data_IF_018070051164
#
_entry.id   IF_018070051164
#
_cell.length_a   1.000
_cell.length_b   1.000
_cell.length_c   1.000
_cell.angle_alpha   90.00
_cell.angle_beta   90.00
_cell.angle_gamma   90.00
#
_symmetry.space_group_name_H-M   'P 1'
#
loop_
_entity.id
_entity.type
_entity.pdbx_description
1 polymer ?
#
# COMPACT_ATOMS: atom_id res chain seq x y z
N UNK A 1 -6.45 -14.13 14.28
CA UNK A 1 -7.89 -14.88 14.43
C UNK A 1 -9.09 -13.57 14.84
N UNK A 2 -8.82 -12.53 15.97
CA UNK A 2 -9.68 -11.92 16.41
C UNK A 2 -10.49 -10.95 15.29
N UNK A 3 -9.40 -10.50 14.90
CA UNK A 3 -9.64 -9.27 13.55
C UNK A 3 -10.21 -10.09 12.46
N UNK A 4 -9.81 -11.42 11.73
CA UNK A 4 -10.76 -12.08 10.87
C UNK A 4 -12.31 -12.39 11.41
N UNK A 5 -12.74 -12.59 12.60
CA UNK A 5 -13.59 -13.17 13.02
C UNK A 5 -14.84 -11.97 13.19
N UNK A 6 -14.53 -10.85 13.65
CA UNK A 6 -14.81 -9.24 13.53
C UNK A 6 -15.11 -8.80 12.26
N UNK A 7 -14.28 -8.85 11.84
CA UNK A 7 -14.57 -8.77 9.78
C UNK A 7 -15.68 -9.59 9.28
N UNK A 8 -15.59 -10.82 9.87
CA UNK A 8 -16.59 -12.10 9.11
C UNK A 8 -17.46 -11.50 10.07
N UNK A 9 -18.13 -11.54 11.20
CA UNK A 9 -19.08 -11.50 11.63
C UNK A 9 -19.83 -9.66 11.67
N UNK A 10 -19.01 -8.63 11.23
CA UNK A 10 -19.70 -7.78 10.78
C UNK A 10 -20.02 -7.66 9.06
N UNK A 11 -19.58 -8.35 8.10
CA UNK A 11 -19.40 -8.60 6.97
C UNK A 11 -21.08 -9.40 7.28
N UNK A 12 -21.46 -10.53 7.69
CA UNK A 12 -22.07 -11.58 7.57
C UNK A 12 -23.50 -10.88 8.42
N UNK A 13 -23.28 -9.96 9.54
CA UNK A 13 -24.42 -8.97 10.26
C UNK A 13 -24.96 -8.35 9.01
N UNK A 14 -24.04 -7.41 8.08
CA UNK A 14 -24.59 -6.36 7.22
C UNK A 14 -25.49 -7.29 6.31
N UNK A 15 -24.93 -8.24 5.70
CA UNK A 15 -25.22 -8.89 4.58
C UNK A 15 -26.70 -9.49 5.37
N UNK A 16 -26.78 -10.51 6.35
CA UNK A 16 -28.08 -11.07 6.78
C UNK A 16 -29.12 -9.90 6.82
N UNK A 17 -28.79 -8.58 7.28
CA UNK A 17 -29.58 -7.47 7.62
C UNK A 17 -29.89 -7.48 5.86
N UNK A 18 -29.32 -6.68 5.26
CA UNK A 18 -29.58 -6.66 3.44
C UNK A 18 -30.52 -7.90 3.23
N UNK A 19 -30.37 -9.21 3.04
CA UNK A 19 -31.27 -10.04 3.29
C UNK A 19 -32.75 -9.95 3.33
N UNK A 20 -32.37 -9.97 4.96
CA UNK A 20 -33.85 -9.59 5.70
C UNK A 20 -34.75 -8.10 5.09
N UNK A 21 -34.50 -7.41 4.52
CA UNK A 21 -34.92 -6.05 3.96
C UNK A 21 -35.39 -6.58 2.49
N UNK A 22 -34.44 -7.18 1.84
CA UNK A 22 -34.94 -7.36 0.49
C UNK A 22 -35.58 -8.71 0.55
N UNK A 23 -36.07 -9.33 1.34
CA UNK A 23 -36.99 -10.53 1.70
C UNK A 23 -38.50 -10.19 2.14
N UNK A 24 -38.47 -8.97 2.61
CA UNK A 24 -39.89 -8.25 3.71
C UNK A 24 -41.04 -8.72 2.15
N UNK A 25 -41.15 -8.29 1.27
CA UNK A 25 -42.18 -8.60 0.15
C UNK A 25 -42.12 -10.04 -0.82
N UNK A 26 -40.88 -11.01 -0.27
CA UNK A 26 -40.73 -11.65 -1.35
C UNK A 26 -38.98 -11.72 -1.92
N UNK A 27 -38.41 -12.86 -2.44
CA UNK A 27 -37.35 -12.93 -2.53
C UNK A 27 -37.09 -12.58 -4.46
N UNK A 28 -36.97 -11.85 -5.11
CA UNK A 28 -36.68 -12.17 -6.31
C UNK A 28 -35.41 -12.26 -7.05
N UNK A 29 -35.19 -12.47 -8.53
CA UNK A 29 -34.52 -12.53 -8.98
C UNK A 29 -33.40 -11.46 -9.57
N UNK A 30 -33.96 -9.97 -8.85
CA UNK A 30 -32.98 -9.12 -8.15
C UNK A 30 -32.54 -9.22 -7.53
N UNK A 31 -33.16 -9.04 -6.26
CA UNK A 31 -32.71 -8.97 -4.88
C UNK A 31 -31.53 -10.22 -4.73
N UNK A 32 -31.73 -10.83 -5.26
CA UNK A 32 -30.42 -11.94 -5.36
C UNK A 32 -29.70 -11.63 -5.83
N UNK A 33 -29.18 -10.81 -7.48
CA UNK A 33 -28.22 -9.79 -7.79
C UNK A 33 -27.75 -9.32 -6.81
N UNK A 34 -28.97 -8.37 -6.16
CA UNK A 34 -28.45 -7.49 -5.02
C UNK A 34 -27.47 -7.56 -4.08
N UNK A 35 -28.38 -8.71 -3.45
CA UNK A 35 -27.39 -8.91 -2.15
C UNK A 35 -26.20 -9.55 -2.34
N UNK A 36 -25.53 -10.42 -3.72
CA UNK A 36 -24.71 -10.73 -3.86
C UNK A 36 -23.71 -9.45 -4.25
N UNK A 37 -23.84 -8.41 -4.94
CA UNK A 37 -23.42 -7.17 -5.37
C UNK A 37 -23.08 -6.95 -3.69
N UNK A 38 -24.09 -6.26 -3.19
CA UNK A 38 -24.07 -5.74 -1.50
C UNK A 38 -22.78 -6.75 -0.96
N UNK A 39 -22.82 -7.74 -0.69
CA UNK A 39 -21.81 -8.87 -0.15
C UNK A 39 -20.77 -8.63 -0.76
N UNK A 40 -20.45 -8.45 -2.25
CA UNK A 40 -19.03 -8.46 -3.00
C UNK A 40 -18.26 -7.26 -2.39
N UNK A 41 -19.10 -5.95 -2.33
CA UNK A 41 -18.58 -4.95 -1.64
C UNK A 41 -18.17 -4.55 -0.09
N UNK A 42 -18.46 -5.41 0.82
CA UNK A 42 -18.68 -4.99 2.04
C UNK A 42 -18.03 -5.63 2.36
N UNK A 43 -16.64 -6.45 2.31
CA UNK A 43 -16.26 -7.09 2.95
C UNK A 43 -14.72 -5.95 3.71
N UNK A 44 -14.32 -5.67 2.23
CA UNK A 44 -13.23 -4.23 2.95
C UNK A 44 -13.59 -3.26 3.49
N UNK A 45 -14.96 -2.57 3.34
CA UNK A 45 -15.53 -1.61 4.11
C UNK A 45 -15.57 -2.00 5.84
N UNK A 46 -15.59 -3.54 6.31
CA UNK A 46 -15.26 -3.89 7.26
C UNK A 46 -14.07 -4.32 8.13
N UNK A 47 -13.25 -4.57 6.66
CA UNK A 47 -11.59 -4.43 7.07
C UNK A 47 -11.31 -3.48 7.16
N UNK A 48 -11.34 -2.20 6.52
CA UNK A 48 -10.58 -0.79 6.53
C UNK A 48 -11.93 -0.20 7.71
N UNK A 49 -12.44 -0.68 8.49
CA UNK A 49 -13.38 0.37 9.93
C UNK A 49 -12.32 -0.47 10.76
N UNK A 50 -12.22 -1.96 10.80
CA UNK A 50 -11.43 -2.82 11.99
C UNK A 50 -10.27 -2.25 12.09
N UNK A 51 -9.59 -2.24 11.10
CA UNK A 51 -7.77 -2.06 11.24
C UNK A 51 -7.90 -0.48 11.55
N UNK A 52 -9.15 0.65 11.18
CA UNK A 52 -8.92 1.97 11.90
C UNK A 52 -9.36 1.70 13.68
N UNK A 53 -10.19 1.34 13.91
CA UNK A 53 -10.63 1.14 14.95
C UNK A 53 -9.45 0.56 16.23
N UNK A 54 -8.88 -0.75 16.24
CA UNK A 54 -7.65 -1.09 16.65
C UNK A 54 -6.64 0.02 16.52
N UNK A 55 -6.48 0.73 15.44
CA UNK A 55 -5.53 1.52 15.04
C UNK A 55 -5.49 2.91 16.13
N UNK A 56 -6.58 3.42 15.78
CA UNK A 56 -7.31 4.41 16.91
C UNK A 56 -6.97 4.02 18.68
N UNK A 57 -7.37 2.72 19.01
CA UNK A 57 -7.28 1.83 20.24
C UNK A 57 -5.62 2.11 20.57
N UNK A 58 -5.12 1.75 20.08
CA UNK A 58 -3.23 2.27 20.13
C UNK A 58 -2.97 3.15 20.19
N UNK A 59 -3.41 4.47 19.37
CA UNK A 59 -3.13 5.49 19.39
C UNK A 59 -3.49 6.06 20.34
N UNK A 60 -4.28 5.92 21.04
CA UNK A 60 -5.07 6.66 22.76
C UNK A 60 -4.12 5.85 24.16
N UNK A 61 -3.74 4.36 23.38
CA UNK A 61 -3.47 4.07 24.72
C UNK A 61 -1.83 3.61 25.03
N UNK A 62 -1.29 4.06 24.01
CA UNK A 62 0.32 3.97 23.93
C UNK A 62 0.73 4.94 23.77
N UNK A 63 1.56 5.68 24.36
CA UNK A 63 2.79 6.71 24.15
C UNK A 63 3.90 6.24 22.86
N UNK A 64 4.24 5.15 22.63
CA UNK A 64 4.86 4.47 21.50
C UNK A 64 4.19 3.41 20.58
N UNK A 65 2.89 3.43 19.81
CA UNK A 65 2.18 3.20 19.13
C UNK A 65 2.96 2.07 18.33
N UNK A 66 4.03 2.87 17.40
CA UNK A 66 4.68 1.97 16.51
C UNK A 66 5.49 0.92 17.20
N UNK A 67 5.92 1.34 18.17
CA UNK A 67 6.66 0.25 19.17
C UNK A 67 5.67 -0.92 19.49
N UNK A 68 4.65 -0.80 19.95
CA UNK A 68 3.70 -1.63 20.44
C UNK A 68 2.89 -2.60 19.62
N UNK A 69 3.30 -1.76 18.18
CA UNK A 69 2.98 -3.06 16.98
C UNK A 69 4.26 -4.06 16.69
N UNK A 70 5.04 -3.09 16.33
CA UNK A 70 6.38 -3.56 16.37
C UNK A 70 7.93 -3.54 17.36
N UNK A 71 7.94 -4.33 18.18
CA UNK A 71 8.26 -4.52 19.19
C UNK A 71 9.86 -5.21 19.09
N UNK A 72 10.25 -4.49 18.07
CA UNK A 72 11.88 -4.78 17.72
C UNK A 72 12.75 -3.53 18.02
N UNK A 73 13.80 -3.78 18.07
CA UNK A 73 15.19 -2.68 18.04
C UNK A 73 14.95 -1.83 16.75
N UNK A 74 15.40 -0.55 16.64
CA UNK A 74 15.23 0.63 15.83
C UNK A 74 16.43 1.30 15.48
N UNK A 75 17.49 1.00 16.43
CA UNK A 75 18.38 1.82 16.95
C UNK A 75 20.13 1.02 16.62
N UNK A 76 19.95 -0.20 15.81
CA UNK A 76 21.09 -0.97 14.91
C UNK A 76 22.26 0.30 14.05
N UNK A 77 23.41 -0.09 14.61
CA UNK A 77 24.13 0.33 14.30
C UNK A 77 24.87 -0.80 12.79
N UNK A 78 25.18 0.21 11.93
CA UNK A 78 25.82 -0.81 10.62
C UNK A 78 27.24 -1.09 11.37
N UNK A 79 27.76 -2.60 10.90
CA UNK A 79 28.66 -3.06 11.06
C UNK A 79 30.15 -2.77 10.30
N UNK A 80 31.42 -2.81 10.61
CA UNK A 80 32.04 -2.46 10.00
C UNK A 80 32.29 -2.74 8.24
N UNK A 81 32.08 -2.47 7.09
CA UNK A 81 32.12 -2.33 5.80
C UNK A 81 30.69 -2.69 5.06
N UNK A 82 29.58 -2.93 6.30
CA UNK A 82 28.55 -2.75 5.59
C UNK A 82 27.76 -1.24 5.36
N UNK A 83 27.32 -1.46 3.91
CA UNK A 83 27.03 -0.37 3.05
C UNK A 83 25.40 -0.18 2.65
N UNK A 84 24.77 1.09 2.48
CA UNK A 84 23.21 0.91 2.30
C UNK A 84 23.02 1.46 0.30
N UNK A 85 22.62 1.06 -0.35
CA UNK A 85 22.07 0.91 -1.90
C UNK A 85 21.11 2.19 -1.60
N UNK A 86 21.10 3.36 -1.77
CA UNK A 86 19.86 4.42 -2.09
C UNK A 86 19.71 4.38 -3.20
N UNK A 87 18.35 3.67 -3.69
CA UNK A 87 18.39 3.32 -5.06
C UNK A 87 17.13 3.71 -5.70
N UNK A 88 16.65 4.63 -6.65
CA UNK A 88 15.53 5.12 -7.13
C UNK A 88 15.69 4.89 -8.50
N UNK A 89 14.73 3.93 -8.74
CA UNK A 89 14.36 3.79 -10.27
C UNK A 89 13.17 4.92 -11.29
N UNK A 90 13.72 5.15 -12.33
CA UNK A 90 12.97 5.97 -13.06
C UNK A 90 12.61 5.77 -14.41
N UNK A 91 11.64 5.94 -14.93
CA UNK A 91 11.28 5.99 -16.39
C UNK A 91 10.54 7.36 -16.73
N UNK A 92 11.24 7.75 -17.57
CA UNK A 92 10.82 9.18 -18.63
C UNK A 92 10.11 9.90 -17.54
N UNK A 93 10.51 9.76 -16.61
CA UNK A 93 10.19 11.26 -15.14
C UNK A 93 10.58 12.73 -15.46
N UNK A 94 10.68 13.64 -15.19
CA UNK A 94 10.95 15.25 -14.54
C UNK A 94 12.10 14.78 -14.43
N UNK A 95 13.84 15.13 -14.94
CA UNK A 95 15.04 14.65 -14.05
C UNK A 95 15.05 15.87 -12.60
N UNK A 96 14.70 17.53 -13.76
CA UNK A 96 14.70 18.08 -11.98
C UNK A 96 13.78 17.74 -11.25
N UNK A 97 13.00 17.23 -11.11
CA UNK A 97 12.00 16.57 -9.98
C UNK A 97 13.09 15.57 -9.24
N UNK A 98 13.40 14.38 -9.87
CA UNK A 98 14.23 13.31 -9.93
C UNK A 98 15.38 14.04 -9.08
N UNK A 99 16.48 14.70 -9.19
CA UNK A 99 17.41 14.79 -8.83
C UNK A 99 17.18 15.93 -7.72
N UNK A 100 16.39 16.63 -7.85
CA UNK A 100 15.82 17.48 -6.32
C UNK A 100 15.82 16.77 -5.30
N UNK A 101 14.96 15.67 -5.56
CA UNK A 101 13.98 14.69 -4.37
C UNK A 101 15.46 13.86 -3.70
N UNK A 102 16.13 13.41 -4.91
CA UNK A 102 17.33 12.13 -4.08
C UNK A 102 18.31 12.83 -3.34
N UNK A 103 18.63 14.41 -4.24
CA UNK A 103 19.62 15.21 -4.04
C UNK A 103 19.33 15.60 -2.46
N UNK A 104 17.70 16.18 -1.99
CA UNK A 104 17.80 15.92 -0.69
C UNK A 104 17.99 15.36 0.37
N UNK A 105 17.42 14.11 -0.28
CA UNK A 105 17.35 12.97 0.97
C UNK A 105 18.86 12.53 0.96
N UNK A 106 19.58 12.51 -0.05
CA UNK A 106 20.86 12.33 0.23
C UNK A 106 21.88 13.30 1.07
N UNK A 107 21.71 14.69 0.62
CA UNK A 107 22.25 15.87 1.99
C UNK A 107 21.71 15.61 3.30
N UNK A 108 20.47 15.30 3.72
CA UNK A 108 19.80 14.95 5.31
C UNK A 108 20.43 13.75 5.48
N UNK A 109 20.76 12.65 4.58
CA UNK A 109 21.44 11.18 5.33
C UNK A 109 22.62 11.36 5.49
N UNK A 110 23.63 12.29 4.53
CA UNK A 110 24.72 13.09 5.24
C UNK A 110 25.21 13.40 7.25
N UNK A 111 24.11 13.85 7.23
CA UNK A 111 23.95 14.43 8.50
C UNK A 111 23.53 13.26 9.52
N UNK A 112 23.77 12.07 9.46
CA UNK A 112 23.01 10.92 9.75
C UNK A 112 24.56 9.84 10.33
N UNK A 113 24.55 9.13 11.03
CA UNK A 113 25.18 8.16 11.42
C UNK A 113 25.75 6.99 10.55
N UNK A 114 24.89 7.38 9.26
CA UNK A 114 25.04 6.42 7.62
C UNK A 114 26.07 7.25 7.18
N UNK A 115 26.55 8.37 7.37
CA UNK A 115 27.02 9.63 6.49
C UNK A 115 28.34 8.58 5.83
N UNK A 116 28.81 8.80 4.53
CA UNK A 116 30.11 8.09 4.24
C UNK A 116 29.90 6.37 3.95
N UNK A 117 28.72 6.12 4.39
CA UNK A 117 27.93 4.63 4.42
C UNK A 117 27.14 4.15 3.73
N UNK A 118 26.62 4.88 2.65
CA UNK A 118 25.85 4.44 1.45
C UNK A 118 26.21 5.26 -0.01
N UNK A 119 25.53 4.51 -0.72
CA UNK A 119 26.13 5.14 -2.25
C UNK A 119 24.55 5.55 -3.00
N UNK A 120 24.33 6.60 -3.86
CA UNK A 120 23.39 7.10 -4.35
C UNK A 120 23.23 6.05 -5.76
N UNK A 121 21.81 5.35 -6.24
CA UNK A 121 22.15 4.87 -7.39
C UNK A 121 20.78 4.77 -8.66
N UNK A 122 20.57 5.80 -9.48
CA UNK A 122 19.88 6.17 -10.29
C UNK A 122 19.55 4.90 -11.52
N UNK A 123 18.83 4.09 -11.54
CA UNK A 123 18.12 3.35 -11.97
C UNK A 123 17.63 3.33 -13.18
N UNK A 124 17.99 4.03 -14.56
CA UNK A 124 17.38 4.77 -15.39
C UNK A 124 16.93 3.84 -16.37
N UNK A 125 15.23 3.51 -16.65
CA UNK A 125 14.79 2.76 -17.75
C UNK A 125 14.23 3.82 -18.99
N UNK A 126 14.62 4.96 -18.85
CA UNK A 126 14.42 6.31 -19.71
C UNK A 126 14.37 6.24 -20.90
N UNK A 127 13.35 6.03 -22.03
CA UNK A 127 13.40 6.12 -23.54
C UNK A 127 14.02 7.50 -24.19
N UNK A 128 12.84 8.25 -23.80
CA UNK A 128 13.09 9.94 -24.17
C UNK A 128 14.51 10.26 -24.61
N UNK A 129 15.04 10.71 -25.28
CA UNK A 129 16.38 10.93 -25.74
C UNK A 129 16.77 12.19 -24.97
N UNK A 130 16.05 13.49 -25.00
CA UNK A 130 16.01 14.12 -24.55
C UNK A 130 16.19 14.87 -22.62
N UNK A 131 15.32 13.85 -22.02
CA UNK A 131 14.95 13.31 -20.61
C UNK A 131 16.45 12.50 -20.52
N UNK A 132 17.13 11.93 -21.17
CA UNK A 132 18.09 10.89 -21.15
C UNK A 132 19.08 11.86 -21.06
N UNK A 133 19.44 12.85 -22.15
CA UNK A 133 20.58 13.66 -21.75
C UNK A 133 20.44 14.50 -20.70
N UNK A 134 19.42 15.00 -20.20
CA UNK A 134 18.86 15.86 -19.16
C UNK A 134 19.45 14.71 -17.64
N UNK A 135 19.02 13.73 -17.50
CA UNK A 135 19.59 12.90 -16.60
C UNK A 135 20.72 12.44 -16.57
N UNK A 136 21.73 12.81 -17.82
CA UNK A 136 23.25 13.10 -17.59
C UNK A 136 23.80 14.03 -17.66
N UNK A 137 23.31 15.13 -17.68
CA UNK A 137 23.42 16.85 -17.73
C UNK A 137 23.34 17.14 -15.58
N UNK A 138 22.55 16.56 -15.09
CA UNK A 138 22.11 16.36 -13.52
C UNK A 138 23.31 15.96 -12.89
N UNK A 139 23.21 14.25 -13.53
CA UNK A 139 24.20 13.92 -12.97
C UNK A 139 25.48 14.12 -12.74
N UNK A 140 26.18 15.05 -14.08
CA UNK A 140 27.31 15.64 -14.03
C UNK A 140 27.64 16.71 -13.36
N UNK A 141 26.71 17.57 -13.18
CA UNK A 141 26.73 18.33 -12.41
C UNK A 141 26.39 18.17 -10.64
N UNK A 142 25.71 17.13 -10.19
CA UNK A 142 26.03 16.59 -9.07
C UNK A 142 27.28 16.01 -8.42
N UNK A 143 28.01 15.41 -9.38
CA UNK A 143 29.49 14.55 -9.03
C UNK A 143 30.25 15.69 -9.04
N UNK A 144 30.14 17.19 -9.69
CA UNK A 144 30.88 18.22 -9.86
C UNK A 144 30.88 18.88 -8.56
N UNK A 145 29.60 18.37 -7.63
CA UNK A 145 29.45 19.39 -6.64
C UNK A 145 29.76 18.39 -5.23
N UNK A 146 29.61 17.44 -5.52
CA UNK A 146 30.12 16.25 -4.09
C UNK A 146 31.26 15.65 -3.77
N UNK A 147 31.08 15.76 -2.28
CA UNK A 147 32.52 15.14 -1.61
C UNK A 147 33.29 14.11 -2.33
N UNK A 148 32.30 13.00 -2.36
CA UNK A 148 32.63 11.67 -3.03
C UNK A 148 31.62 11.15 -3.92
N UNK A 149 32.22 11.93 -5.32
CA UNK A 149 31.74 11.64 -6.81
C UNK A 149 31.56 10.51 -7.10
N UNK A 150 32.31 8.96 -6.57
CA UNK A 150 32.15 8.21 -6.86
C UNK A 150 31.03 6.75 -6.57
N UNK A 151 30.34 7.65 -4.76
CA UNK A 151 29.23 7.06 -4.65
C UNK A 151 27.85 7.12 -5.68
N UNK A 152 27.78 7.98 -6.26
CA UNK A 152 26.61 8.46 -7.61
C UNK A 152 27.02 7.70 -8.90
N UNK A 153 26.28 6.92 -8.98
CA UNK A 153 25.82 5.88 -9.96
C UNK A 153 24.49 6.53 -10.83
N UNK A 154 24.54 6.40 -11.73
CA UNK A 154 23.81 6.38 -12.93
C UNK A 154 23.29 5.27 -13.88
N UNK A 155 22.88 4.22 -13.53
CA UNK A 155 22.76 2.81 -13.94
C UNK A 155 21.37 2.35 -15.29
N UNK A 156 22.03 2.32 -16.61
CA UNK A 156 21.10 2.29 -17.53
C UNK A 156 21.31 0.76 -17.70
N UNK A 157 20.40 0.27 -18.37
CA UNK A 157 20.13 -1.74 -18.77
C UNK A 157 19.58 -1.57 -20.23
N UNK A 158 20.31 -2.50 -20.80
CA UNK A 158 20.28 -2.94 -22.52
C UNK A 158 18.86 -3.25 -22.41
N UNK A 159 18.24 -4.53 -21.86
CA UNK A 159 16.69 -4.84 -21.42
C UNK A 159 15.97 -4.88 -21.01
N UNK A 160 15.18 -4.26 -20.87
CA UNK A 160 13.67 -3.16 -20.01
C UNK A 160 12.60 -4.17 -20.15
N UNK A 161 12.89 -5.55 -19.27
CA UNK A 161 12.45 -6.54 -19.14
C UNK A 161 11.72 -6.33 -17.85
N UNK A 162 10.27 -6.40 -17.53
CA UNK A 162 9.75 -6.55 -15.76
C UNK A 162 9.72 -5.17 -14.83
N UNK A 163 9.75 -4.09 -16.20
CA UNK A 163 9.72 -2.71 -15.41
C UNK A 163 10.22 -2.27 -14.16
N UNK A 164 9.65 -1.95 -13.52
CA UNK A 164 10.36 -1.19 -12.27
C UNK A 164 10.72 -2.34 -11.31
N UNK A 165 9.88 -3.74 -11.29
CA UNK A 165 10.95 -4.67 -10.15
C UNK A 165 11.86 -5.31 -11.24
N UNK A 166 12.04 -5.29 -12.70
CA UNK A 166 13.29 -5.83 -13.10
C UNK A 166 14.16 -4.88 -13.60
N UNK A 167 14.07 -3.82 -13.06
CA UNK A 167 15.22 -2.87 -13.04
C UNK A 167 15.61 -2.90 -11.79
N UNK A 168 15.22 -3.00 -10.56
CA UNK A 168 15.32 -3.14 -9.27
C UNK A 168 16.43 -4.23 -9.30
N UNK A 169 15.58 -5.86 -9.87
CA UNK A 169 15.80 -7.15 -9.97
C UNK A 169 17.23 -7.29 -10.82
N UNK A 170 17.45 -6.29 -11.77
CA UNK A 170 18.57 -6.20 -12.54
C UNK A 170 19.85 -5.53 -11.73
N UNK A 171 19.53 -4.42 -11.06
CA UNK A 171 20.65 -4.26 -9.81
C UNK A 171 21.07 -5.32 -9.03
N UNK A 172 19.98 -5.76 -8.42
CA UNK A 172 20.16 -6.38 -7.15
C UNK A 172 20.92 -8.31 -7.89
N UNK A 173 21.20 -8.52 -9.07
CA UNK A 173 21.84 -9.31 -9.52
C UNK A 173 23.27 -9.18 -9.88
N UNK A 174 23.36 -7.98 -10.57
CA UNK A 174 24.85 -6.88 -10.83
C UNK A 174 25.65 -6.99 -9.60
N UNK A 175 27.24 -7.50 -10.62
CA UNK A 175 28.31 -7.89 -9.04
C UNK A 175 28.80 -6.46 -8.30
N UNK A 176 28.06 -5.60 -9.10
CA UNK A 176 28.70 -3.94 -8.20
C UNK A 176 27.55 -3.82 -7.16
N UNK A 177 26.28 -4.73 -6.91
CA UNK A 177 25.26 -4.63 -5.82
C UNK A 177 26.28 -5.73 -4.65
N UNK A 178 26.70 -6.52 -4.81
CA UNK A 178 27.75 -7.37 -3.69
C UNK A 178 28.14 -6.30 -2.77
N UNK A 179 28.47 -5.08 -3.25
CA UNK A 179 29.16 -4.06 -1.97
C UNK A 179 27.81 -3.84 -0.95
N UNK A 180 26.35 -4.38 -1.28
CA UNK A 180 25.73 -3.88 -0.78
C UNK A 180 25.09 -4.68 0.65
N UNK A 181 24.66 -3.68 2.00
CA UNK A 181 24.19 -5.09 2.75
C UNK A 181 22.65 -4.45 2.93
N UNK A 182 22.88 -3.35 2.76
CA UNK A 182 20.86 -2.69 2.52
C UNK A 182 20.52 -2.48 0.91
N UNK A 183 19.71 -2.04 0.94
CA UNK A 183 19.19 -1.23 -0.06
C UNK A 183 17.85 -0.34 0.18
N UNK A 184 17.81 0.33 -0.29
CA UNK A 184 16.62 1.87 0.33
C UNK A 184 15.95 1.78 -1.08
N UNK A 185 14.54 1.67 -1.06
CA UNK A 185 14.02 2.00 -2.66
C UNK A 185 13.24 2.96 -2.28
N UNK A 186 13.47 3.64 -3.33
CA UNK A 186 12.01 5.26 -3.54
C UNK A 186 11.88 5.51 -5.07
N UNK A 187 10.64 5.95 -4.71
CA UNK A 187 10.11 6.34 -6.19
C UNK A 187 10.70 7.59 -6.85
N UNK A 188 10.32 7.89 -7.85
CA UNK A 188 10.91 9.19 -8.12
C UNK A 188 10.03 10.50 -7.87
N UNK A 189 9.13 10.41 -7.24
CA UNK A 189 8.21 11.31 -6.38
C UNK A 189 8.42 11.20 -4.96
N UNK A 190 8.92 10.53 -4.43
CA UNK A 190 9.27 10.25 -3.02
C UNK A 190 10.70 11.16 -2.62
N UNK A 191 10.21 11.27 -0.90
CA UNK A 191 11.40 12.23 -0.82
C UNK A 191 11.48 11.52 1.01
N UNK A 192 12.67 10.73 1.39
CA UNK A 192 12.80 10.69 2.92
C UNK A 192 13.73 11.31 3.63
N UNK A 193 13.74 11.20 4.91
CA UNK A 193 14.67 12.51 5.47
C UNK A 193 15.54 10.95 6.30
N UNK A 194 16.79 11.63 6.50
CA UNK A 194 18.40 11.16 6.44
C UNK A 194 18.02 10.37 8.41
N UNK A 195 16.96 10.75 8.61
CA UNK A 195 17.02 10.06 10.25
C UNK A 195 15.79 9.41 9.68
N UNK A 196 14.79 9.36 9.11
CA UNK A 196 13.78 7.72 8.62
C UNK A 196 14.31 7.02 8.31
N UNK A 197 15.85 6.73 7.13
CA UNK A 197 16.45 6.06 6.54
C UNK A 197 17.34 5.62 7.70
N UNK A 198 17.67 5.84 8.67
CA UNK A 198 18.77 5.69 9.33
C UNK A 198 17.93 4.96 10.34
N UNK A 199 16.75 5.20 11.31
CA UNK A 199 15.68 4.05 11.56
C UNK A 199 15.39 2.51 11.15
N UNK A 200 15.04 3.02 9.41
CA UNK A 200 14.91 1.69 8.44
C UNK A 200 16.03 1.10 8.62
N UNK A 201 17.17 1.09 8.77
CA UNK A 201 18.12 0.66 8.28
C UNK A 201 18.73 -0.40 9.87
N UNK A 202 18.82 0.77 10.57
CA UNK A 202 18.92 0.46 12.08
C UNK A 202 18.20 -0.97 12.42
N UNK A 203 16.44 -0.85 12.18
CA UNK A 203 15.71 -1.60 12.54
C UNK A 203 16.20 -3.25 11.91
N UNK A 204 17.01 -2.89 10.50
CA UNK A 204 17.38 -3.70 9.67
C UNK A 204 18.87 -4.69 9.98
N UNK A 205 19.78 -3.77 10.77
CA UNK A 205 20.72 -4.25 11.38
C UNK A 205 20.65 -5.09 12.80
N UNK A 206 19.67 -4.19 13.38
CA UNK A 206 19.29 -5.01 14.57
C UNK A 206 18.88 -5.96 14.82
N UNK A 207 17.91 -6.63 13.68
CA UNK A 207 17.03 -7.88 13.50
C UNK A 207 17.39 -8.66 12.19
N UNK A 208 17.80 -9.76 12.39
CA UNK A 208 18.49 -10.60 11.62
C UNK A 208 17.51 -10.94 10.73
N UNK A 209 16.34 -11.56 11.49
CA UNK A 209 15.24 -12.39 11.15
C UNK A 209 14.50 -11.45 9.78
N UNK A 210 14.61 -10.10 10.24
CA UNK A 210 13.96 -9.20 9.22
C UNK A 210 14.32 -8.81 8.14
N UNK A 211 13.29 -9.01 6.51
CA UNK A 211 13.85 -8.63 4.92
C UNK A 211 13.70 -7.23 4.72
N UNK A 212 12.64 -6.97 5.28
CA UNK A 212 12.04 -5.52 4.70
C UNK A 212 11.08 -4.91 5.79
N UNK A 213 11.78 -3.33 5.87
CA UNK A 213 11.13 -2.47 7.22
C UNK A 213 10.48 -1.20 5.63
N UNK A 214 9.41 -1.00 5.88
CA UNK A 214 8.34 -0.35 5.41
C UNK A 214 7.90 0.54 6.23
N UNK A 215 8.31 2.29 5.85
CA UNK A 215 8.18 3.08 6.37
C UNK A 215 6.57 3.46 5.57
N UNK A 216 5.70 4.30 6.89
CA UNK A 216 4.76 4.91 6.41
C UNK A 216 5.12 6.46 5.41
N UNK A 217 4.35 6.28 4.35
CA UNK A 217 4.41 7.63 3.80
C UNK A 217 3.33 8.70 3.95
N UNK A 218 3.54 10.05 4.13
CA UNK A 218 2.85 10.78 4.01
C UNK A 218 3.17 12.18 2.91
N UNK A 219 1.52 12.17 2.53
CA UNK A 219 1.79 13.15 0.91
C UNK A 219 2.56 14.61 1.59
N UNK A 220 3.18 15.16 0.25
CA UNK A 220 3.95 15.89 0.04
C UNK A 220 2.85 16.99 0.32
N UNK A 221 3.27 18.39 0.56
CA UNK A 221 2.35 19.60 0.44
C UNK A 221 1.88 19.75 -1.08
N UNK A 222 0.11 19.57 -1.57
CA UNK A 222 -0.02 19.30 -2.53
C UNK A 222 -0.69 20.71 -3.17
N UNK A 223 -0.52 21.39 -4.35
CA UNK A 223 -1.27 22.68 -4.61
C UNK A 223 -2.56 22.62 -5.18
N UNK A 224 -3.19 21.71 -5.79
CA UNK A 224 -4.18 21.32 -7.01
C UNK A 224 -5.26 20.97 -5.80
N UNK A 225 -6.35 21.14 -5.77
CA UNK A 225 -7.65 21.17 -4.66
C UNK A 225 -7.77 19.26 -4.92
N UNK A 226 -7.95 18.51 -5.93
CA UNK A 226 -7.84 17.54 -6.15
C UNK A 226 -6.93 16.79 -5.21
N UNK A 227 -6.14 16.77 -5.19
CA UNK A 227 -4.52 16.82 -4.50
C UNK A 227 -4.84 16.58 -2.82
N UNK A 228 -5.38 17.97 -2.75
CA UNK A 228 -5.89 18.03 -1.51
C UNK A 228 -6.67 17.32 -0.46
N UNK A 229 -7.77 17.41 -1.58
CA UNK A 229 -8.86 16.47 -0.89
C UNK A 229 -8.02 15.28 -0.55
N UNK A 230 -7.57 14.88 -1.58
CA UNK A 230 -7.09 13.33 -1.56
C UNK A 230 -5.66 13.08 -0.40
N UNK A 231 -4.93 14.08 -0.31
CA UNK A 231 -4.17 14.28 0.78
C UNK A 231 -4.66 14.13 2.39
N UNK A 232 -6.00 14.75 2.13
CA UNK A 232 -6.75 14.73 3.28
C UNK A 232 -7.40 13.79 3.97
N UNK A 233 -7.89 12.79 3.29
CA UNK A 233 -8.61 11.40 3.33
C UNK A 233 -7.11 10.70 3.52
N UNK A 234 -6.12 10.78 3.20
CA UNK A 234 -4.87 9.69 3.28
C UNK A 234 -4.27 10.12 4.90
N UNK A 235 -3.65 11.33 5.02
CA UNK A 235 -3.66 11.87 6.06
C UNK A 235 -3.89 11.60 7.52
N UNK A 236 -5.10 11.50 7.56
CA UNK A 236 -6.64 11.23 8.43
C UNK A 236 -6.62 10.19 8.92
N UNK A 237 -6.63 9.31 7.24
CA UNK A 237 -6.81 7.55 7.65
C UNK A 237 -5.74 6.61 8.01
N UNK A 238 -4.43 6.90 7.03
CA UNK A 238 -3.58 6.02 6.80
C UNK A 238 -2.65 5.50 7.74
N UNK A 239 -2.56 6.39 9.01
CA UNK A 239 -1.57 6.14 10.59
C UNK A 239 -2.43 5.24 10.88
N UNK A 240 -3.61 5.48 11.37
CA UNK A 240 -4.39 4.21 12.34
C UNK A 240 -4.73 3.24 11.70
N UNK A 241 -5.33 3.09 10.09
CA UNK A 241 -5.39 1.68 9.17
C UNK A 241 -4.14 0.82 9.46
N UNK A 242 -2.86 1.70 9.38
CA UNK A 242 -1.97 1.02 9.05
C UNK A 242 -1.31 0.53 10.34
N UNK A 243 -1.35 1.05 11.46
CA UNK A 243 -1.22 0.42 12.75
C UNK A 243 -2.31 -0.86 13.62
N UNK A 244 -3.72 -0.32 12.78
CA UNK A 244 -4.33 -1.39 13.09
C UNK A 244 -3.67 -2.95 12.52
N UNK A 245 -3.85 -2.69 10.82
CA UNK A 245 -3.06 -4.03 10.35
C UNK A 245 -1.78 -4.22 10.43
N UNK A 246 -0.78 -3.22 10.90
CA UNK A 246 0.20 -3.94 11.71
C UNK A 246 0.25 -4.73 12.67
N UNK A 247 -0.54 -4.58 13.43
CA UNK A 247 -0.84 -5.18 14.88
C UNK A 247 -1.43 -6.53 14.70
N UNK A 248 -2.15 -6.87 13.38
CA UNK A 248 -2.21 -8.34 13.87
C UNK A 248 -1.96 -8.64 12.61
N UNK A 249 -1.05 -8.62 11.54
CA UNK A 249 -0.11 -8.73 10.70
C UNK A 249 0.79 -9.56 11.28
N UNK A 250 1.33 -8.69 11.88
CA UNK A 250 2.72 -8.66 12.60
C UNK A 250 4.29 -9.41 12.02
N UNK A 251 4.61 -9.93 11.82
CA UNK A 251 5.94 -9.98 10.84
C UNK A 251 5.26 -10.52 9.32
N UNK A 252 4.24 -10.26 9.29
CA UNK A 252 4.18 -10.22 7.68
C UNK A 252 3.62 -9.11 7.40
N UNK A 253 3.49 -7.74 7.34
CA UNK A 253 3.35 -6.66 6.91
C UNK A 253 3.37 -6.22 5.61
N UNK A 254 2.87 -5.24 5.62
CA UNK A 254 2.71 -4.85 3.52
C UNK A 254 4.20 -4.44 3.48
N UNK A 255 4.50 -4.45 2.21
CA UNK A 255 5.55 -3.40 1.83
C UNK A 255 4.67 -3.45 -0.07
N UNK A 256 5.32 -1.65 0.18
CA UNK A 256 4.66 -0.93 -1.20
C UNK A 256 5.28 -0.68 -1.97
N UNK A 257 6.49 -1.27 -2.38
CA UNK A 257 7.54 -1.09 -3.28
C UNK A 257 8.65 0.21 -3.26
N UNK A 258 8.60 1.15 -2.23
CA UNK A 258 9.15 2.13 -2.03
C UNK A 258 9.35 3.19 -0.60
N UNK A 259 10.30 3.62 -0.34
CA UNK A 259 9.99 4.35 1.13
C UNK A 259 10.15 3.36 1.98
N UNK A 260 11.15 2.24 1.78
CA UNK A 260 11.50 1.07 2.59
C UNK A 260 12.34 0.57 2.59
N UNK A 261 13.52 -0.15 3.59
CA UNK A 261 14.25 -0.28 3.67
C UNK A 261 14.82 -2.03 3.54
N UNK A 262 15.31 -2.86 2.67
CA UNK A 262 15.48 -4.09 2.12
C UNK A 262 17.18 -5.18 2.64
N UNK A 263 16.91 -5.90 2.94
CA UNK A 263 18.34 -6.86 3.28
C UNK A 263 18.53 -7.49 1.84
N UNK A 264 20.00 -6.84 1.52
CA UNK A 264 19.89 -7.46 0.25
C UNK A 264 20.22 -8.51 -0.17
N UNK A 265 20.69 -9.67 0.87
CA UNK A 265 20.85 -11.00 0.75
C UNK A 265 19.89 -11.90 0.72
N UNK A 266 18.78 -11.73 2.03
CA UNK A 266 17.29 -12.09 1.64
C UNK A 266 16.93 -11.48 0.34
N UNK A 267 16.98 -10.18 -0.07
CA UNK A 267 15.73 -9.63 -1.32
C UNK A 267 16.64 -10.60 -2.40
N UNK A 268 17.65 -10.52 -2.40
CA UNK A 268 18.20 -11.71 -3.75
C UNK A 268 17.58 -13.19 -3.50
N UNK A 269 17.75 -13.51 -2.39
CA UNK A 269 17.54 -15.17 -2.40
C UNK A 269 15.98 -15.52 -2.52
N UNK A 270 14.94 -14.21 -1.60
CA UNK A 270 13.66 -14.60 -1.95
C UNK A 270 12.87 -14.11 -2.80
N UNK A 271 13.33 -13.20 -3.40
CA UNK A 271 11.89 -12.19 -4.29
C UNK A 271 12.65 -12.24 -5.67
N UNK A 272 12.43 -13.33 -6.33
CA UNK A 272 12.22 -13.66 -7.89
C UNK A 272 10.55 -13.99 -8.46
N UNK A 273 10.52 -12.73 -9.16
CA UNK A 273 9.27 -12.27 -9.92
C UNK A 273 9.00 -13.81 -10.86
N UNK A 274 7.68 -14.33 -10.72
CA UNK A 274 7.22 -15.38 -12.16
C UNK A 274 6.56 -14.55 -13.11
N UNK A 275 7.15 -14.61 -14.43
CA UNK A 275 6.26 -14.44 -15.49
C UNK A 275 4.78 -15.43 -15.29
N UNK A 276 3.71 -14.32 -15.72
CA UNK A 276 2.47 -14.91 -15.55
C UNK A 276 1.98 -15.79 -16.71
N UNK A 277 1.38 -16.78 -17.11
CA UNK A 277 1.03 -17.77 -18.09
C UNK A 277 -0.26 -16.91 -18.75
N UNK A 278 -0.53 -17.18 -19.94
CA UNK A 278 -1.53 -16.73 -20.82
C UNK A 278 -1.78 -15.44 -21.17
N UNK A 279 -2.86 -14.22 -21.28
CA UNK A 279 -3.15 -13.68 -22.28
C UNK A 279 -3.43 -12.12 -21.50
N UNK A 280 -2.80 -11.17 -22.07
CA UNK A 280 -3.24 -9.91 -21.33
C UNK A 280 -4.79 -9.91 -21.10
N UNK A 281 -4.94 -8.92 -20.12
CA UNK A 281 -4.35 -8.06 -19.06
C UNK A 281 -3.93 -8.74 -17.65
N UNK A 282 -4.06 -10.11 -17.80
CA UNK A 282 -3.56 -10.45 -16.39
C UNK A 282 -2.53 -11.94 -16.42
N UNK A 283 -1.70 -11.36 -17.77
CA UNK A 283 -0.75 -12.22 -18.24
C UNK A 283 0.78 -11.63 -18.10
N UNK A 284 1.77 -11.88 -18.31
CA UNK A 284 3.04 -11.05 -18.33
C UNK A 284 3.92 -10.68 -17.63
N UNK A 285 4.74 -9.82 -17.33
CA UNK A 285 5.33 -9.42 -16.00
C UNK A 285 4.23 -8.78 -15.25
N UNK A 286 4.72 -9.14 -13.87
CA UNK A 286 4.09 -8.79 -12.58
C UNK A 286 4.09 -7.10 -12.46
N UNK A 287 2.89 -6.18 -12.69
CA UNK A 287 3.15 -4.90 -12.24
C UNK A 287 2.73 -4.47 -10.99
N UNK A 288 1.79 -5.26 -10.09
CA UNK A 288 2.35 -4.91 -8.75
C UNK A 288 2.49 -5.70 -7.94
N UNK A 289 4.34 -5.65 -7.87
CA UNK A 289 5.36 -6.65 -7.61
C UNK A 289 5.34 -6.62 -6.01
N UNK A 290 5.28 -5.70 -5.23
CA UNK A 290 5.59 -5.29 -3.59
C UNK A 290 5.01 -5.97 -2.97
N UNK A 291 3.52 -6.22 -3.24
CA UNK A 291 3.10 -7.55 -1.89
C UNK A 291 3.64 -9.24 -2.37
N UNK A 292 3.52 -9.11 -3.68
CA UNK A 292 4.16 -10.72 -4.38
C UNK A 292 5.75 -10.30 -3.38
N UNK A 293 6.56 -9.60 -3.72
CA UNK A 293 7.97 -9.92 -3.26
C UNK A 293 7.87 -9.92 -1.53
N UNK A 294 6.91 -9.16 -0.65
CA UNK A 294 6.64 -9.63 0.78
C UNK A 294 6.32 -10.95 0.92
N UNK A 295 5.26 -11.41 0.48
CA UNK A 295 4.88 -12.89 0.39
C UNK A 295 5.77 -13.62 0.17
N UNK A 296 6.92 -13.70 -0.98
CA UNK A 296 8.14 -14.63 -1.04
C UNK A 296 9.48 -14.32 -0.04
N UNK A 297 9.39 -13.10 0.35
CA UNK A 297 9.86 -12.74 1.58
C UNK A 297 9.71 -13.57 2.67
N UNK A 298 8.32 -13.65 3.14
CA UNK A 298 7.75 -14.69 4.54
C UNK A 298 7.82 -16.23 4.11
N UNK A 299 7.98 -16.11 2.29
CA UNK A 299 8.08 -17.78 2.52
C UNK A 299 9.52 -18.32 2.99
N UNK A 300 10.43 -17.53 2.81
CA UNK A 300 11.85 -18.01 2.88
C UNK A 300 12.22 -17.63 4.05
N UNK A 301 11.00 -17.22 5.37
CA UNK A 301 11.61 -17.15 6.40
C UNK A 301 11.85 -15.69 7.16
N UNK A 302 12.13 -14.65 6.67
CA UNK A 302 12.02 -13.22 6.79
C UNK A 302 10.98 -12.65 7.11
N UNK A 303 11.37 -11.68 8.02
CA UNK A 303 10.09 -10.70 8.71
C UNK A 303 9.85 -9.63 7.55
N UNK A 304 8.73 -9.19 7.15
CA UNK A 304 8.20 -8.26 6.85
C UNK A 304 7.33 -7.29 8.36
N UNK A 305 7.49 -6.08 7.70
CA UNK A 305 7.08 -5.21 9.12
C UNK A 305 7.42 -3.80 8.69
N UNK A 306 5.92 -3.34 9.03
CA UNK A 306 6.12 -1.76 8.86
C UNK A 306 6.33 -0.72 9.58
N UNK A 307 6.45 0.20 9.62
CA UNK A 307 7.11 0.90 11.12
C UNK A 307 5.98 2.01 10.74
N UNK A 308 5.11 2.49 11.40
CA UNK A 308 4.28 3.29 11.02
C UNK A 308 3.97 4.49 11.71
N UNK A 309 4.91 5.39 11.33
CA UNK A 309 5.38 6.37 12.18
C UNK A 309 5.08 7.75 10.52
N UNK A 310 4.78 8.78 10.64
CA UNK A 310 4.05 9.94 9.95
C UNK A 310 5.91 10.81 9.97
N UNK A 311 7.03 10.23 10.07
CA UNK A 311 8.21 10.94 10.55
C UNK A 311 8.81 10.72 9.46
N UNK A 312 9.36 12.22 8.39
CA UNK A 312 10.27 11.79 7.57
C UNK A 312 10.14 10.81 6.64
N UNK A 313 9.14 10.17 6.09
CA UNK A 313 8.78 9.41 4.84
C UNK A 313 7.57 10.17 3.92
N UNK A 314 8.17 10.81 2.91
CA UNK A 314 7.11 11.38 1.80
C UNK A 314 6.89 10.83 0.48
N UNK A 315 5.50 11.44 -0.04
CA UNK A 315 5.23 11.06 -1.40
C UNK A 315 4.48 11.81 -2.20
N UNK A 316 4.47 12.30 -3.41
CA UNK A 316 3.76 13.11 -4.15
C UNK A 316 1.88 12.55 -4.64
N UNK A 317 1.19 13.25 -4.29
CA UNK A 317 -0.05 12.83 -4.66
C UNK A 317 -0.24 12.96 -6.26
N UNK A 318 -1.16 12.51 -6.64
CA UNK A 318 -1.39 12.78 -8.52
C UNK A 318 -2.31 14.21 -8.05
N UNK A 319 -1.06 15.15 -9.32
CA UNK A 319 -2.29 16.50 -8.88
C UNK A 319 -3.63 16.39 -9.58
N UNK A 320 -3.86 15.57 -10.17
CA UNK A 320 -5.41 15.78 -10.94
C UNK A 320 -6.07 14.53 -11.15
N UNK A 321 -7.37 14.34 -11.16
CA UNK A 321 -8.32 13.18 -11.45
C UNK A 321 -7.56 12.29 -12.68
N UNK A 322 -7.21 12.67 -13.98
CA UNK A 322 -6.86 12.38 -15.12
C UNK A 322 -5.71 11.27 -14.30
N UNK A 323 -4.80 11.88 -13.57
CA UNK A 323 -3.50 11.65 -13.30
C UNK A 323 -3.84 10.20 -12.58
N UNK A 324 -4.62 10.54 -11.67
CA UNK A 324 -4.87 9.24 -10.57
C UNK A 324 -5.60 8.34 -11.54
N UNK A 325 -6.28 8.19 -12.39
CA UNK A 325 -6.86 7.43 -12.99
C UNK A 325 -5.96 6.55 -13.57
N UNK A 326 -5.08 7.12 -14.34
CA UNK A 326 -4.28 6.11 -15.20
C UNK A 326 -2.85 5.50 -14.49
N UNK A 327 -2.74 6.61 -12.92
CA UNK A 327 -2.48 5.42 -11.88
C UNK A 327 -2.91 4.32 -11.33
N UNK A 328 -4.15 4.34 -10.76
CA UNK A 328 -5.36 3.26 -10.26
C UNK A 328 -5.89 2.47 -11.36
N UNK A 329 -5.76 2.62 -12.45
CA UNK A 329 -6.04 1.30 -13.77
C UNK A 329 -4.70 0.27 -13.64
N UNK A 330 -3.62 0.86 -13.80
CA UNK A 330 -2.46 -0.11 -13.55
C UNK A 330 -2.24 -0.52 -12.35
N UNK A 331 -2.32 -0.17 -11.59
CA UNK A 331 -2.58 -1.20 -10.19
C UNK A 331 -3.78 -2.07 -9.80
N UNK A 332 -4.55 -1.33 -10.53
CA UNK A 332 -5.87 -2.58 -10.62
C UNK A 332 -5.64 -3.51 -11.51
N UNK A 333 -5.27 -3.54 -13.00
CA UNK A 333 -4.62 -4.34 -13.37
C UNK A 333 -3.36 -5.63 -12.80
N UNK A 334 -2.58 -5.00 -11.70
CA UNK A 334 -1.12 -5.35 -11.00
C UNK A 334 -2.12 -6.06 -9.98
N UNK A 335 -2.91 -5.72 -9.28
CA UNK A 335 -3.72 -6.26 -7.98
C UNK A 335 -4.87 -7.37 -8.75
N UNK A 336 -4.90 -7.27 -9.83
CA UNK A 336 -6.09 -8.69 -10.40
C UNK A 336 -5.14 -9.97 -10.84
N UNK A 337 -3.87 -9.37 -11.45
CA UNK A 337 -2.88 -10.60 -11.56
C UNK A 337 -2.50 -11.52 -10.47
N UNK A 338 -2.83 -10.78 -9.21
CA UNK A 338 -2.58 -11.93 -7.77
C UNK A 338 -3.65 -13.10 -7.96
N UNK A 339 -4.76 -13.30 -8.69
CA UNK A 339 -5.88 -14.43 -9.24
C UNK A 339 -4.71 -15.10 -9.33
N UNK A 340 -3.93 -15.64 -10.30
CA UNK A 340 -3.03 -16.36 -10.46
C UNK A 340 -2.23 -16.76 -9.51
N UNK A 341 -2.24 -16.08 -8.95
CA UNK A 341 -0.65 -16.45 -8.03
C UNK A 341 -1.38 -17.10 -6.53
N UNK A 342 -2.85 -17.11 -6.46
CA UNK A 342 -3.30 -17.44 -4.67
C UNK A 342 -2.92 -19.46 -4.55
N UNK A 343 -3.34 -19.77 -6.11
CA UNK A 343 -2.78 -20.95 -5.79
C UNK A 343 -1.52 -21.55 -6.13
N UNK A 344 -0.74 -20.95 -6.23
CA UNK A 344 0.84 -21.27 -6.46
C UNK A 344 1.05 -21.88 -5.11
N UNK A 345 1.85 -22.95 -5.37
CA UNK A 345 3.05 -23.33 -4.06
C UNK A 345 4.05 -22.43 -3.20
N UNK A 346 4.40 -22.68 -1.56
CA UNK A 346 4.80 -21.83 -1.04
C UNK A 346 4.54 -20.48 -0.64
N UNK A 347 3.63 -19.71 -1.05
CA UNK A 347 3.19 -18.59 -0.30
C UNK A 347 2.64 -18.94 0.81
N UNK A 348 2.28 -18.88 2.05
CA UNK A 348 2.29 -19.07 3.72
C UNK A 348 0.47 -17.95 3.21
N UNK A 349 -0.36 -18.76 4.04
CA UNK A 349 -1.14 -18.00 4.53
C UNK A 349 -1.72 -16.36 4.37
N UNK A 350 -1.10 -16.06 5.18
CA UNK A 350 -1.23 -14.60 5.61
C UNK A 350 -0.18 -13.97 4.16
N UNK A 351 0.42 -14.10 3.68
CA UNK A 351 0.78 -13.79 2.02
C UNK A 351 -1.01 -13.66 1.14
N UNK A 352 -1.33 -15.18 1.15
CA UNK A 352 -2.30 -15.38 0.56
C UNK A 352 -3.58 -14.32 0.83
N UNK A 353 -3.87 -14.60 1.75
CA UNK A 353 -4.79 -13.41 2.44
C UNK A 353 -4.44 -11.74 1.84
N UNK A 354 -3.23 -11.26 2.15
CA UNK A 354 -3.07 -9.96 1.42
C UNK A 354 -3.38 -10.10 -0.01
N UNK A 355 -2.63 -11.07 -0.82
CA UNK A 355 -2.77 -10.82 -2.16
C UNK A 355 -4.53 -10.86 -2.48
N UNK A 356 -5.54 -11.63 -1.54
CA UNK A 356 -7.02 -11.68 -1.83
C UNK A 356 -7.54 -10.58 -1.37
N UNK A 357 -7.00 -9.96 -0.33
CA UNK A 357 -7.68 -8.46 0.00
C UNK A 357 -7.20 -7.62 -0.92
N UNK A 358 -6.14 -7.37 -1.58
CA UNK A 358 -5.56 -6.36 -2.89
C UNK A 358 -6.64 -6.82 -3.90
N UNK A 359 -6.98 -7.82 -4.32
CA UNK A 359 -7.58 -8.36 -5.48
C UNK A 359 -9.29 -7.75 -4.80
N UNK A 360 -9.69 -7.80 -3.69
CA UNK A 360 -10.91 -7.21 -3.01
C UNK A 360 -10.94 -6.04 -3.38
N UNK A 361 -10.09 -5.08 -2.57
CA UNK A 361 -10.35 -3.95 -3.03
C UNK A 361 -10.84 -3.61 -4.57
N UNK A 362 -10.34 -4.31 -5.35
CA UNK A 362 -10.60 -3.79 -7.09
C UNK A 362 -11.87 -4.19 -7.36
N UNK A 363 -12.15 -5.27 -6.56
CA UNK A 363 -13.51 -6.06 -6.96
C UNK A 363 -14.76 -5.60 -6.24
N UNK A 364 -14.93 -4.87 -5.11
CA UNK A 364 -15.50 -4.19 -4.02
C UNK A 364 -16.19 -3.27 -5.08
N UNK A 365 -15.26 -2.47 -5.71
CA UNK A 365 -15.85 -1.20 -6.50
C UNK A 365 -16.74 -1.53 -7.98
N UNK A 366 -16.90 -2.56 -8.21
CA UNK A 366 -17.80 -2.63 -9.58
C UNK A 366 -18.45 -3.10 -8.52
N UNK A 367 -18.70 -4.66 -7.54
CA UNK A 367 -19.86 -4.62 -7.11
C UNK A 367 -20.73 -3.67 -6.48
N UNK A 368 -19.85 -2.82 -5.86
CA UNK A 368 -20.62 -1.55 -5.05
C UNK A 368 -21.32 -0.85 -6.46
N UNK A 369 -20.69 -0.21 -7.35
CA UNK A 369 -21.53 -0.13 -9.01
C UNK A 369 -23.04 -1.00 -9.11
N UNK A 370 -22.46 -2.20 -8.93
CA UNK A 370 -23.59 -3.06 -9.87
C UNK A 370 -24.71 -3.02 -8.52
N UNK A 371 -24.71 -2.85 -7.39
CA UNK A 371 -25.65 -2.59 -6.08
C UNK A 371 -26.28 -1.57 -6.30
N UNK A 372 -25.40 -0.56 -6.67
CA UNK A 372 -26.45 1.05 -7.03
C UNK A 372 -27.09 0.87 -8.27
N UNK A 373 -26.95 0.38 -9.16
CA UNK A 373 -27.56 0.49 -10.74
C UNK A 373 -29.05 -0.63 -10.43
N UNK A 374 -28.67 -1.88 -9.56
CA UNK A 374 -29.69 -2.77 -9.77
C UNK A 374 -30.57 -2.45 -8.54
N UNK A 375 -30.40 -1.39 -7.64
CA UNK A 375 -31.35 -0.79 -6.75
C UNK A 375 -32.44 0.22 -7.33
N UNK A 376 -31.81 1.20 -8.66
CA UNK A 376 -32.38 2.14 -9.20
C UNK A 376 -32.81 1.11 -10.15
N UNK A 377 -32.73 0.63 -11.05
CA UNK A 377 -33.51 -0.83 -11.71
C UNK A 377 -34.48 -1.18 -10.78
N UNK A 378 -34.68 -1.55 -9.56
CA UNK A 378 -35.89 -2.29 -8.73
C UNK A 378 -36.55 -1.51 -8.72
N UNK A 379 -36.49 -0.21 -8.54
CA UNK A 379 -37.18 1.33 -8.23
C UNK A 379 -37.82 1.61 -9.40
N UNK A 380 -37.17 1.48 -10.89
CA UNK A 380 -37.74 1.93 -11.82
C UNK A 380 -39.00 0.85 -12.78
N UNK A 381 -38.65 -0.31 -12.93
CA UNK A 381 -39.04 -1.49 -13.21
C UNK A 381 -40.20 -1.54 -12.64
N UNK A 382 -41.77 -1.50 -13.72
CA UNK A 382 -43.20 -2.30 -13.19
C UNK A 382 -42.53 -3.68 -12.85
N UNK A 383 -43.80 -4.07 -12.08
CA UNK A 383 -43.60 -5.69 -11.49
C UNK A 383 -43.37 -6.51 -12.66
N UNK A 384 -42.74 -7.22 -13.18
CA UNK A 384 -42.09 -7.95 -14.11
C UNK A 384 -41.78 -9.44 -13.63
N UNK A 385 -41.70 -10.27 -14.71
CA UNK A 385 -40.96 -11.66 -14.25
C UNK A 385 -39.64 -11.38 -13.23
N UNK A 386 -38.62 -10.48 -13.93
CA UNK A 386 -37.82 -10.42 -13.12
C UNK A 386 -37.71 -9.75 -11.28
N UNK A 387 -38.98 -9.11 -10.90
CA UNK A 387 -38.92 -8.68 -9.61
C UNK A 387 -40.21 -8.99 -9.31
N UNK A 388 -41.19 -10.00 -9.93
CA UNK A 388 -41.48 -11.21 -8.79
C UNK A 388 -41.22 -12.07 -8.09
N UNK A 389 -41.67 -12.42 -6.77
CA UNK A 389 -41.07 -13.19 -6.06
C UNK A 389 -40.81 -14.48 -6.43
N UNK A 390 -39.91 -15.00 -5.85
CA UNK A 390 -39.94 -16.40 -6.30
C UNK A 390 -39.64 -17.06 -5.21
N UNK A 391 -39.68 -16.56 -4.09
CA UNK A 391 -40.24 -17.17 -2.75
C UNK A 391 -41.31 -15.91 -1.79
N UNK A 392 -42.27 -16.98 -1.00
CA UNK A 392 -43.56 -16.09 -0.56
C UNK A 392 -42.18 -15.37 0.78
N UNK A 393 -42.69 -14.04 1.08
CA UNK A 393 -42.51 -13.31 2.07
C UNK A 393 -42.66 -14.13 3.70
N UNK A 394 -41.32 -13.51 4.67
CA UNK A 394 -41.02 -14.42 5.89
C UNK A 394 -42.54 -14.33 6.38
N UNK A 395 -43.46 -13.25 6.69
CA UNK A 395 -44.25 -12.93 7.25
C UNK A 395 -43.71 -12.22 8.76
N UNK A 396 -42.81 -12.06 8.78
CA UNK A 396 -42.05 -11.49 9.82
C UNK A 396 -41.60 -9.70 9.32
N UNK A 397 -42.79 -8.90 9.99
CA UNK A 397 -42.84 -7.89 10.04
C UNK A 397 -42.32 -7.01 10.97
N UNK A 398 -40.35 -6.84 10.32
CA UNK A 398 -39.35 -6.25 11.14
C UNK A 398 -40.20 -4.89 10.36
N UNK A 399 -40.24 -3.55 11.32
CA UNK A 399 -40.20 -2.16 10.90
C UNK A 399 -38.93 -1.80 9.64
N UNK A 400 -39.37 -2.53 8.54
CA UNK A 400 -37.96 -2.03 7.13
C UNK A 400 -37.35 -0.48 7.03
N UNK A 401 -38.26 0.26 7.33
CA UNK A 401 -37.77 2.08 7.74
C UNK A 401 -36.60 1.72 9.00
N UNK A 402 -36.71 1.23 9.97
CA UNK A 402 -35.89 1.24 11.06
C UNK A 402 -34.82 0.53 10.38
N UNK A 403 -34.57 -0.74 9.92
CA UNK A 403 -33.57 -1.87 9.87
C UNK A 403 -32.97 -1.27 8.47
N UNK A 404 -33.61 -0.45 7.18
CA UNK A 404 -32.94 0.28 6.51
C UNK A 404 -32.52 1.46 6.86
N UNK A 405 -32.68 2.12 7.48
CA UNK A 405 -32.16 3.63 8.45
C UNK A 405 -30.90 2.68 9.10
N UNK A 406 -31.11 2.20 9.88
CA UNK A 406 -30.03 1.34 11.16
C UNK A 406 -29.03 0.68 10.27
N UNK A 407 -28.71 -0.08 8.87
CA UNK A 407 -28.11 -0.49 8.32
C UNK A 407 -27.37 0.73 6.72
N UNK A 408 -28.04 1.99 7.02
CA UNK A 408 -27.06 2.55 6.58
C UNK A 408 -26.28 3.86 7.20
N UNK A 409 -26.96 3.56 8.65
CA UNK A 409 -26.13 4.58 9.43
C UNK A 409 -24.71 3.71 9.79
N UNK A 410 -24.56 2.22 9.62
CA UNK A 410 -23.78 1.20 10.07
C UNK A 410 -23.14 1.19 8.82
N UNK A 411 -23.36 1.46 7.25
CA UNK A 411 -22.53 1.55 6.87
C UNK A 411 -21.68 2.99 6.35
N UNK A 412 -22.17 4.18 6.44
CA UNK A 412 -21.45 5.23 6.53
C UNK A 412 -20.53 5.12 7.64
N UNK A 413 -21.25 5.15 9.30
CA UNK A 413 -20.33 4.74 10.37
C UNK A 413 -19.24 3.49 9.73
N UNK A 414 -19.20 2.55 9.36
CA UNK A 414 -17.88 2.32 9.13
C UNK A 414 -17.03 2.51 8.11
N UNK A 415 -17.49 3.65 7.19
CA UNK A 415 -16.82 4.54 5.97
C UNK A 415 -16.63 5.23 6.26
N UNK A 416 -17.09 6.14 7.39
CA UNK A 416 -16.62 7.63 7.35
C UNK A 416 -15.71 7.75 9.27
N UNK A 417 -16.01 6.82 9.82
CA UNK A 417 -15.20 6.72 11.47
C UNK A 417 -13.83 6.31 11.50
N UNK A 418 -12.98 5.88 10.48
CA UNK A 418 -12.05 5.70 10.38
C UNK A 418 -11.17 7.43 9.94
N UNK A 419 -11.40 8.09 9.21
CA UNK A 419 -11.08 9.52 8.81
C UNK A 419 -11.54 10.67 10.17
N UNK A 420 -12.76 9.81 10.81
CA UNK A 420 -13.03 10.83 11.86
C UNK A 420 -12.27 10.49 13.02
N UNK A 421 -11.89 9.62 13.50
CA UNK A 421 -11.21 9.15 14.53
C UNK A 421 -9.55 10.02 13.81
N UNK A 422 -9.40 9.08 13.05
CA UNK A 422 -7.79 9.99 12.74
C UNK A 422 -7.86 11.38 12.57
N UNK A 423 -8.80 12.07 12.81
CA UNK A 423 -8.65 13.76 12.78
C UNK A 423 -8.95 14.20 13.96
N UNK A 424 -9.71 13.04 14.92
CA UNK A 424 -9.74 13.56 16.04
C UNK A 424 -8.69 13.34 17.12
N UNK A 425 -7.84 12.63 16.55
CA UNK A 425 -6.25 12.04 16.77
C UNK A 425 -5.67 13.30 16.37
N UNK A 426 -5.61 13.72 15.17
CA UNK A 426 -4.38 15.13 15.20
C UNK A 426 -5.10 16.23 15.86
N UNK A 427 -6.01 16.69 15.66
CA UNK A 427 -6.81 17.52 16.60
C UNK A 427 -5.85 17.66 18.21
N UNK A 428 -6.33 16.70 18.97
CA UNK A 428 -5.54 15.78 20.55
C UNK A 428 -3.98 16.08 20.38
N UNK A 429 -3.17 15.56 19.59
CA UNK A 429 -1.85 15.80 19.06
C UNK A 429 -1.33 16.75 19.24
N UNK A 430 -1.64 17.54 18.37
CA UNK A 430 -1.30 19.15 18.06
C UNK A 430 -1.27 20.25 19.34
N UNK A 431 -2.60 19.43 20.29
CA UNK A 431 -3.35 20.45 21.78
C UNK A 431 -1.83 20.25 22.67
N UNK A 432 -1.88 18.42 22.56
CA UNK A 432 -0.76 18.39 22.98
C UNK A 432 0.84 19.17 23.28
N UNK A 433 0.76 19.27 21.79
CA UNK A 433 2.14 19.68 21.60
C UNK A 433 2.69 21.43 21.97
N UNK A 434 1.41 21.61 21.43
CA UNK A 434 1.01 23.26 22.44
C UNK A 434 1.26 23.87 23.87
N UNK A 435 0.80 22.61 24.54
CA UNK A 435 1.10 22.61 26.01
C UNK A 435 2.16 22.01 26.89
#
# INVERSE_FOLDING_TARGET
>A
MLVAAAVASTWLGVVAVMAALLAGDGVSALDGLMLLAFAGSTPMVALGFWNAAIGSVLLARHRDPAGAVMPLRRDGALAPGERVALVMPVYNEDPEQVFRHLGATAHDLDRTGLAGRFDVVLLSDTTDPAIRAAEDRYMAAWRALDRDPDRLTLRRRQARAGFKAGNIRAFVDAPESQAYTYMVVLDADSVMRGPAIERLVGTLAANPGVGIVQALAVGLPAQSAFARIFQFGMRHGMLPHTLGAAWWHGDAGPYWGHNAALRMTAFRAACRLPTLPGRSPLAGAILSHDQVEAAQMRAHGYGVRVLALEDGSYEANPPTLPDFIKRDLRWCQGNLQYLKLLARPGFRFMGRLQLTQAVGMYLAAPCWLAFVVLGVLQLSLPATAATAPLLDGSGVALPQAAWGVGLLATMLGMTFAPKLLGYAHALLDRGRRRA
#
